data_IF_660250408636
#
_entry.id   IF_660250408636
#
_cell.length_a   1.000
_cell.length_b   1.000
_cell.length_c   1.000
_cell.angle_alpha   90.00
_cell.angle_beta   90.00
_cell.angle_gamma   90.00
#
_symmetry.space_group_name_H-M   'P 1'
#
loop_
_entity.id
_entity.type
_entity.pdbx_description
1 polymer ?
#
# COMPACT_ATOMS: atom_id res chain seq x y z
N UNK A 1 -15.38 -0.70 -22.56
CA UNK A 1 -16.19 -0.24 -23.83
C UNK A 1 -14.96 1.06 -24.29
N UNK A 2 -14.65 0.72 -25.88
CA UNK A 2 -13.19 1.50 -26.14
C UNK A 2 -13.94 3.25 -26.53
N UNK A 3 -12.97 3.79 -26.99
CA UNK A 3 -13.41 5.20 -26.74
C UNK A 3 -14.29 5.48 -28.67
N UNK A 4 -13.95 4.79 -29.05
CA UNK A 4 -14.76 4.12 -30.40
C UNK A 4 -16.15 4.01 -29.91
N UNK A 5 -17.21 3.14 -28.97
CA UNK A 5 -17.96 2.90 -28.19
C UNK A 5 -18.17 1.20 -28.25
N UNK A 6 -17.17 0.52 -28.83
CA UNK A 6 -16.80 -0.47 -28.96
C UNK A 6 -16.16 -1.34 -27.62
N UNK A 7 -17.21 -2.58 -28.15
CA UNK A 7 -17.79 -4.01 -26.75
C UNK A 7 -16.78 -5.09 -26.91
N UNK A 8 -15.14 -4.69 -26.35
CA UNK A 8 -14.41 -5.93 -25.78
C UNK A 8 -14.54 -6.59 -24.70
N UNK A 9 -14.25 -7.67 -24.66
CA UNK A 9 -14.28 -8.96 -23.61
C UNK A 9 -13.00 -9.65 -23.72
N UNK A 10 -12.15 -9.40 -22.54
CA UNK A 10 -10.51 -10.11 -22.78
C UNK A 10 -10.49 -11.63 -22.35
N UNK A 11 -9.49 -12.02 -22.67
CA UNK A 11 -9.20 -13.29 -22.46
C UNK A 11 -10.04 -14.18 -23.16
N UNK A 12 -10.36 -15.55 -22.32
CA UNK A 12 -11.35 -16.76 -22.96
C UNK A 12 -12.47 -15.94 -22.90
N UNK A 13 -12.88 -15.29 -22.22
CA UNK A 13 -14.41 -14.31 -22.49
C UNK A 13 -14.92 -13.83 -23.76
N UNK A 14 -14.00 -13.59 -24.71
CA UNK A 14 -14.05 -12.89 -25.96
C UNK A 14 -14.54 -14.40 -26.85
N UNK A 15 -14.83 -15.44 -26.23
CA UNK A 15 -15.39 -16.32 -27.32
C UNK A 15 -16.79 -16.43 -26.71
N UNK A 16 -17.75 -16.54 -27.45
CA UNK A 16 -19.38 -16.62 -27.16
C UNK A 16 -19.70 -18.05 -27.62
N UNK A 17 -19.11 -18.79 -28.24
CA UNK A 17 -19.34 -20.04 -28.42
C UNK A 17 -20.57 -21.04 -26.90
N UNK A 18 -21.36 -21.18 -26.73
CA UNK A 18 -21.96 -21.99 -26.19
C UNK A 18 -21.17 -21.29 -24.04
N UNK A 19 -21.56 -19.92 -24.25
CA UNK A 19 -21.08 -18.90 -23.16
C UNK A 19 -20.15 -19.83 -22.39
N UNK A 20 -18.71 -19.97 -23.31
CA UNK A 20 -17.78 -20.42 -22.77
C UNK A 20 -17.37 -20.78 -21.44
N UNK A 21 -17.16 -21.97 -20.87
CA UNK A 21 -17.15 -22.40 -19.58
C UNK A 21 -15.54 -22.14 -19.19
N UNK A 22 -15.18 -21.85 -20.38
CA UNK A 22 -13.61 -21.20 -19.22
C UNK A 22 -13.54 -19.61 -19.79
N UNK A 23 -14.09 -19.12 -19.44
CA UNK A 23 -14.32 -17.59 -19.49
C UNK A 23 -13.66 -16.74 -18.09
N UNK A 24 -14.06 -17.46 -17.38
CA UNK A 24 -13.70 -16.97 -15.85
C UNK A 24 -12.77 -17.88 -15.16
N UNK A 25 -12.07 -19.00 -15.80
CA UNK A 25 -11.36 -20.00 -15.31
C UNK A 25 -9.30 -19.82 -15.38
N UNK A 26 -9.42 -19.31 -16.43
CA UNK A 26 -7.73 -18.91 -17.05
C UNK A 26 -7.32 -17.29 -17.26
N UNK A 27 -6.33 -17.22 -16.81
CA UNK A 27 -5.52 -15.65 -17.42
C UNK A 27 -5.04 -15.63 -18.08
N UNK A 28 -4.57 -16.79 -19.40
CA UNK A 28 -3.94 -17.20 -20.13
C UNK A 28 -4.89 -16.89 -21.18
N UNK A 29 -4.49 -16.25 -22.46
CA UNK A 29 -4.90 -15.44 -23.65
C UNK A 29 -4.18 -15.75 -24.82
N UNK A 30 -4.89 -16.50 -26.14
CA UNK A 30 -4.29 -16.54 -27.29
C UNK A 30 -3.99 -15.20 -28.12
N UNK A 31 -2.96 -14.95 -28.05
CA UNK A 31 -2.50 -13.75 -28.99
C UNK A 31 -1.91 -12.62 -27.87
N UNK A 32 -1.97 -11.28 -27.93
CA UNK A 32 -1.52 -10.58 -26.75
C UNK A 32 -2.35 -10.50 -25.71
N UNK A 33 -1.79 -10.66 -24.58
CA UNK A 33 -3.06 -10.01 -23.39
C UNK A 33 -2.60 -8.78 -22.90
N UNK A 34 -3.80 -8.15 -23.33
CA UNK A 34 -4.42 -6.73 -23.16
C UNK A 34 -5.16 -6.61 -21.93
N UNK A 35 -5.57 -7.32 -21.02
CA UNK A 35 -6.10 -6.80 -19.89
C UNK A 35 -5.01 -5.98 -18.75
N UNK A 36 -3.69 -6.20 -18.87
CA UNK A 36 -3.47 -4.97 -18.24
C UNK A 36 -3.18 -3.60 -18.98
N UNK A 37 -3.34 -3.53 -19.66
CA UNK A 37 -3.97 -1.78 -20.66
C UNK A 37 -5.13 -1.41 -19.71
N UNK A 38 -5.55 -2.02 -19.47
CA UNK A 38 -6.76 -1.13 -18.98
C UNK A 38 -6.73 -1.31 -17.31
N UNK A 39 -5.53 -1.83 -16.25
CA UNK A 39 -5.51 -1.28 -15.30
C UNK A 39 -4.68 0.17 -15.06
N UNK A 40 -5.19 1.14 -14.71
CA UNK A 40 -4.47 2.51 -14.11
C UNK A 40 -4.21 3.34 -15.33
N UNK A 41 -5.16 3.02 -16.67
CA UNK A 41 -4.84 3.91 -17.52
C UNK A 41 -6.30 4.43 -17.69
N UNK A 42 -6.25 5.04 -19.31
CA UNK A 42 -7.75 5.75 -19.64
C UNK A 42 -8.10 5.10 -20.91
N UNK A 43 -7.80 3.77 -21.39
CA UNK A 43 -7.75 3.59 -22.71
C UNK A 43 -9.43 2.87 -22.77
N UNK A 44 -10.22 2.41 -22.25
CA UNK A 44 -11.62 2.65 -21.93
C UNK A 44 -12.44 2.63 -20.64
N UNK A 45 -13.70 2.30 -20.76
CA UNK A 45 -14.27 2.09 -20.06
C UNK A 45 -14.85 0.51 -19.23
N UNK A 46 -14.09 0.13 -18.42
CA UNK A 46 -14.46 -1.50 -17.72
C UNK A 46 -15.96 -1.26 -17.17
N UNK A 47 -16.36 -2.04 -17.78
CA UNK A 47 -17.82 -2.26 -17.47
C UNK A 47 -18.37 -3.43 -16.74
N UNK A 48 -17.23 -4.82 -16.69
CA UNK A 48 -17.59 -5.85 -15.76
C UNK A 48 -15.97 -6.19 -15.57
N UNK A 49 -16.20 -7.15 -14.82
CA UNK A 49 -15.33 -7.89 -14.14
C UNK A 49 -15.17 -8.93 -13.37
N UNK A 50 -14.44 -10.27 -13.47
CA UNK A 50 -14.16 -11.42 -13.15
C UNK A 50 -13.44 -11.53 -11.92
N UNK A 51 -13.58 -11.80 -10.90
CA UNK A 51 -12.57 -12.23 -9.55
C UNK A 51 -12.54 -12.87 -9.25
N UNK A 52 -11.76 -13.99 -8.96
CA UNK A 52 -11.30 -15.68 -8.40
C UNK A 52 -11.71 -14.81 -6.77
N UNK A 53 -12.10 -15.67 -6.09
CA UNK A 53 -12.86 -16.08 -5.03
C UNK A 53 -12.25 -16.93 -4.06
N UNK A 54 -11.08 -16.73 -3.09
CA UNK A 54 -10.71 -17.70 -2.45
C UNK A 54 -11.61 -19.21 -1.43
N UNK A 55 -11.62 -20.64 -1.56
CA UNK A 55 -12.52 -21.13 -1.11
C UNK A 55 -12.60 -20.85 0.82
N UNK A 56 -13.57 -21.01 1.58
CA UNK A 56 -13.09 -20.80 2.95
C UNK A 56 -12.63 -21.64 3.09
N UNK A 57 -11.59 -21.37 4.48
CA UNK A 57 -10.02 -22.49 4.45
C UNK A 57 -11.30 -23.12 5.84
N UNK A 58 -10.57 -24.46 6.66
CA UNK A 58 -11.05 -25.42 7.63
C UNK A 58 -10.42 -24.41 8.63
N UNK A 59 -9.27 -23.60 8.72
CA UNK A 59 -8.58 -22.80 9.69
C UNK A 59 -7.95 -21.57 8.98
N UNK A 60 -8.13 -20.44 10.01
CA UNK A 60 -7.41 -19.35 10.07
C UNK A 60 -6.78 -19.04 11.37
N UNK A 61 -5.51 -18.92 11.23
CA UNK A 61 -4.51 -18.45 12.18
C UNK A 61 -4.55 -16.52 11.64
N UNK A 62 -4.84 -15.71 12.85
CA UNK A 62 -4.41 -14.28 13.28
C UNK A 62 -2.87 -14.49 13.48
N UNK A 63 -2.37 -14.21 13.12
CA UNK A 63 -0.61 -13.69 13.51
C UNK A 63 -0.17 -12.29 13.77
N UNK A 64 0.24 -12.14 14.85
CA UNK A 64 0.98 -10.68 14.35
C UNK A 64 2.56 -11.24 15.50
N UNK A 65 3.25 -10.15 14.68
CA UNK A 65 5.21 -9.63 15.46
C UNK A 65 5.07 -8.59 16.03
N UNK A 66 6.09 -8.77 16.91
CA UNK A 66 6.05 -7.14 17.24
C UNK A 66 7.34 -7.19 17.84
N UNK A 67 8.02 -5.93 17.29
CA UNK A 67 9.80 -5.36 17.49
C UNK A 67 10.17 -4.01 18.48
N UNK A 68 10.37 -4.13 19.44
CA UNK A 68 10.60 -2.88 20.14
C UNK A 68 11.08 -1.52 20.09
N UNK A 69 12.50 -1.43 18.78
CA UNK A 69 13.48 -0.43 18.00
C UNK A 69 12.96 -0.31 16.69
N UNK A 70 13.46 0.74 16.42
CA UNK A 70 13.08 1.70 14.89
C UNK A 70 14.40 0.67 14.39
N UNK A 71 15.63 0.23 14.74
CA UNK A 71 16.28 -0.18 13.56
C UNK A 71 16.47 -1.70 13.64
N UNK A 72 14.98 -2.32 14.65
CA UNK A 72 14.60 -3.76 14.34
C UNK A 72 14.33 -3.78 13.38
N UNK A 73 13.56 -2.67 11.98
CA UNK A 73 13.12 -3.03 11.04
C UNK A 73 13.76 -3.71 10.44
N UNK A 74 15.00 -3.86 10.00
CA UNK A 74 16.01 -3.73 8.97
C UNK A 74 15.73 -6.01 9.23
N UNK A 75 16.14 -6.16 10.69
CA UNK A 75 16.14 -7.39 10.53
C UNK A 75 14.68 -8.21 10.37
N UNK A 76 13.60 -8.08 11.02
CA UNK A 76 12.59 -8.17 10.77
C UNK A 76 12.09 -8.58 9.23
N UNK A 77 12.21 -7.47 8.43
CA UNK A 77 12.09 -7.61 6.82
C UNK A 77 12.59 -8.66 6.01
N UNK A 78 14.09 -8.81 6.83
CA UNK A 78 14.95 -9.82 6.18
C UNK A 78 13.83 -11.34 6.25
N UNK A 79 13.67 -11.70 8.01
CA UNK A 79 13.48 -12.79 8.13
C UNK A 79 11.98 -13.16 8.03
N UNK A 80 10.75 -12.27 8.30
CA UNK A 80 9.54 -12.18 7.06
C UNK A 80 10.04 -12.55 5.44
N UNK A 81 10.63 -11.38 4.70
CA UNK A 81 10.89 -11.52 3.32
C UNK A 81 11.49 -12.90 2.78
N UNK A 82 12.34 -13.50 3.49
CA UNK A 82 12.79 -15.25 3.43
C UNK A 82 11.49 -15.84 3.55
N UNK A 83 10.83 -15.72 4.57
CA UNK A 83 9.63 -16.43 4.71
C UNK A 83 8.71 -16.62 3.85
N UNK A 84 8.36 -15.37 3.03
CA UNK A 84 7.31 -14.76 2.27
C UNK A 84 8.09 -15.31 1.02
N UNK A 85 9.45 -15.74 0.26
CA UNK A 85 9.82 -16.19 -0.70
C UNK A 85 9.91 -17.85 -0.71
N UNK A 86 10.05 -18.39 0.51
CA UNK A 86 10.04 -19.93 0.90
C UNK A 86 8.35 -20.59 0.71
N UNK A 87 7.33 -19.64 0.89
CA UNK A 87 6.22 -19.71 0.62
C UNK A 87 5.73 -20.48 2.40
N UNK A 88 6.70 -19.93 3.62
CA UNK A 88 6.49 -20.16 4.79
C UNK A 88 5.29 -19.30 4.89
N UNK A 89 5.25 -18.07 4.81
CA UNK A 89 4.12 -17.08 5.05
C UNK A 89 3.34 -16.72 3.46
N UNK A 90 2.81 -17.51 2.67
CA UNK A 90 2.11 -17.26 1.55
C UNK A 90 1.10 -16.50 1.58
N UNK A 91 0.67 -15.55 2.97
CA UNK A 91 -0.19 -14.28 2.29
C UNK A 91 0.72 -13.05 2.52
N UNK A 92 -0.11 -11.81 1.91
CA UNK A 92 0.58 -10.35 2.44
C UNK A 92 0.99 -10.42 4.01
N UNK A 93 2.17 -10.08 4.28
CA UNK A 93 2.12 -9.26 5.67
C UNK A 93 2.39 -8.10 5.56
N UNK A 94 1.25 -7.01 6.82
CA UNK A 94 1.16 -6.30 6.80
C UNK A 94 2.18 -5.44 7.85
N UNK A 95 3.12 -4.45 7.76
CA UNK A 95 3.99 -4.03 8.70
C UNK A 95 3.22 -3.05 8.60
N UNK A 96 3.21 -2.32 10.46
CA UNK A 96 2.78 -1.18 10.51
C UNK A 96 3.53 -0.16 11.77
N UNK A 97 4.17 0.97 11.56
CA UNK A 97 5.20 1.70 12.49
C UNK A 97 3.79 1.90 14.08
N UNK A 98 4.73 2.32 14.96
CA UNK A 98 3.78 2.92 16.34
C UNK A 98 2.94 3.92 15.74
N UNK A 99 3.77 4.85 15.38
CA UNK A 99 2.73 6.17 14.76
C UNK A 99 1.25 5.94 14.54
N UNK A 100 1.26 5.20 13.57
CA UNK A 100 0.26 4.65 12.65
C UNK A 100 -0.24 3.95 13.45
N UNK A 101 -0.29 2.75 14.01
CA UNK A 101 -1.10 2.24 15.52
C UNK A 101 -1.67 3.39 16.33
N UNK A 102 -0.95 3.86 16.38
CA UNK A 102 -1.57 5.82 17.33
C UNK A 102 -2.36 6.61 16.64
N UNK A 103 -2.30 7.02 15.29
CA UNK A 103 -3.38 7.24 14.30
C UNK A 103 -4.86 7.23 14.35
N UNK A 104 -4.18 5.25 14.50
CA UNK A 104 -5.82 4.80 14.44
C UNK A 104 -6.79 4.79 15.58
N UNK A 105 -5.93 4.80 17.01
CA UNK A 105 -6.28 4.37 18.03
C UNK A 105 -7.27 6.35 18.61
N UNK A 106 -6.13 6.92 18.12
CA UNK A 106 -6.70 8.52 18.90
C UNK A 106 -6.01 9.77 18.00
N UNK A 107 -6.23 10.62 18.80
CA UNK A 107 -5.77 12.11 18.08
C UNK A 107 -4.24 12.65 18.25
N UNK A 108 -3.29 13.03 17.51
CA UNK A 108 -2.06 13.39 17.91
C UNK A 108 -2.22 13.97 19.77
N UNK A 109 -3.16 15.12 19.89
CA UNK A 109 -3.09 15.85 21.22
C UNK A 109 -3.61 14.54 22.50
N UNK A 110 -4.06 13.50 22.31
CA UNK A 110 -3.57 12.24 22.89
C UNK A 110 -2.67 12.04 23.71
N UNK A 111 -1.59 12.03 22.66
CA UNK A 111 -0.24 11.89 22.65
C UNK A 111 0.66 12.89 22.94
N UNK A 112 0.46 14.09 22.14
CA UNK A 112 1.72 15.01 22.75
C UNK A 112 0.60 15.93 22.07
N UNK A 113 0.84 16.97 22.87
CA UNK A 113 0.53 18.39 22.88
C UNK A 113 1.33 19.60 22.57
N UNK A 114 3.00 19.27 22.39
CA UNK A 114 4.11 20.31 22.56
C UNK A 114 3.87 20.16 20.74
N UNK A 115 5.05 21.31 20.59
CA UNK A 115 5.32 21.88 18.90
C UNK A 115 6.07 21.10 18.46
N UNK A 116 5.73 21.05 16.84
CA UNK A 116 6.68 19.93 16.20
C UNK A 116 6.29 18.70 16.06
N UNK A 117 6.44 17.40 15.53
CA UNK A 117 6.90 16.02 15.82
C UNK A 117 6.96 15.65 16.94
N UNK A 118 5.93 14.36 17.02
CA UNK A 118 6.30 13.51 18.85
C UNK A 118 8.05 13.10 18.59
N UNK A 119 8.22 14.00 20.03
CA UNK A 119 10.08 13.48 19.96
C UNK A 119 10.45 11.82 20.89
N UNK A 120 11.18 11.12 20.05
CA UNK A 120 11.95 10.10 19.93
C UNK A 120 11.27 9.56 21.67
N UNK A 121 11.58 10.67 22.38
CA UNK A 121 11.48 10.24 24.10
C UNK A 121 9.91 9.80 24.13
N UNK A 122 9.11 10.65 23.85
CA UNK A 122 7.95 10.71 24.19
C UNK A 122 7.51 9.40 23.50
N UNK A 123 7.72 8.76 22.06
CA UNK A 123 7.61 7.80 21.54
C UNK A 123 7.37 6.54 22.47
N UNK A 124 8.96 6.68 23.17
CA UNK A 124 9.26 5.41 23.98
C UNK A 124 8.74 5.08 25.14
N UNK A 125 8.18 6.33 25.73
CA UNK A 125 7.12 6.19 26.36
C UNK A 125 5.55 5.97 26.72
N UNK A 126 5.07 6.42 25.64
CA UNK A 126 3.80 5.66 24.29
C UNK A 126 4.30 4.07 23.91
N UNK A 127 4.86 3.70 23.84
CA UNK A 127 5.45 2.17 23.13
C UNK A 127 5.05 1.23 24.59
N UNK A 128 5.69 1.89 25.71
CA UNK A 128 5.47 1.52 27.40
C UNK A 128 4.42 0.83 27.84
N UNK A 129 3.37 2.64 27.58
CA UNK A 129 2.27 2.81 28.00
C UNK A 129 1.29 2.19 27.36
N UNK A 130 1.96 1.73 26.00
CA UNK A 130 0.32 1.24 25.41
C UNK A 130 0.94 -0.86 24.56
N UNK A 131 2.21 -0.99 25.39
CA UNK A 131 2.75 -2.55 25.05
C UNK A 131 2.76 -3.03 23.66
N UNK A 132 2.75 -1.88 22.92
CA UNK A 132 3.08 -1.89 21.12
C UNK A 132 4.48 -2.06 20.80
N UNK A 133 5.00 -2.39 19.82
CA UNK A 133 6.33 -2.51 19.34
C UNK A 133 6.47 -1.06 18.27
N UNK A 134 7.74 -0.66 18.52
CA UNK A 134 8.12 0.00 17.14
C UNK A 134 7.60 -0.23 15.79
N UNK A 135 7.96 -1.70 15.63
CA UNK A 135 7.32 -1.72 14.45
C UNK A 135 6.59 -3.22 14.91
N UNK A 136 5.26 -3.15 14.14
CA UNK A 136 4.55 -4.39 13.86
C UNK A 136 3.97 -5.28 12.80
N UNK A 137 3.97 -6.64 12.21
CA UNK A 137 3.66 -7.07 11.61
C UNK A 137 2.49 -8.24 11.62
N UNK A 138 1.75 -8.13 10.56
CA UNK A 138 0.14 -8.64 10.84
C UNK A 138 -0.12 -9.92 10.09
N UNK A 139 -0.26 -10.88 10.19
CA UNK A 139 -0.19 -11.79 8.56
C UNK A 139 -1.68 -13.00 8.98
N UNK A 140 -2.17 -13.40 8.04
CA UNK A 140 -2.76 -14.73 8.33
C UNK A 140 -2.37 -15.63 8.02
N UNK A 141 -2.56 -16.83 8.63
CA UNK A 141 -2.54 -18.80 7.91
C UNK A 141 -3.66 -19.29 7.63
N UNK A 142 -3.92 -19.85 6.26
CA UNK A 142 -5.02 -20.25 5.81
C UNK A 142 -4.97 -21.61 5.29
N UNK A 143 -5.87 -22.53 6.11
CA UNK A 143 -6.14 -23.61 5.23
C UNK A 143 -6.28 -24.92 6.14
N UNK A 144 -5.83 -26.12 6.15
CA UNK A 144 -6.10 -27.40 7.36
C UNK A 144 -5.67 -27.30 8.12
N UNK A 145 -6.38 -27.20 9.48
CA UNK A 145 -5.85 -26.77 10.99
C UNK A 145 -4.30 -27.26 10.86
N UNK A 146 -4.28 -28.85 11.26
CA UNK A 146 -2.59 -29.34 11.27
C UNK A 146 -1.85 -28.51 10.50
N UNK A 147 -1.82 -28.02 9.19
CA UNK A 147 -0.72 -27.51 8.21
C UNK A 147 -0.87 -26.16 8.79
N UNK A 148 -1.59 -25.25 9.33
CA UNK A 148 -1.77 -24.33 9.73
C UNK A 148 -0.85 -23.70 10.70
N UNK A 149 -1.24 -24.90 12.11
CA UNK A 149 -0.69 -25.12 13.04
C UNK A 149 1.27 -25.36 13.00
N UNK A 150 1.74 -26.18 12.11
CA UNK A 150 2.79 -26.45 11.94
C UNK A 150 3.49 -24.94 11.09
N UNK A 151 3.07 -24.58 10.28
CA UNK A 151 3.59 -23.52 9.40
C UNK A 151 3.91 -22.82 10.61
N UNK A 152 2.72 -21.88 11.75
CA UNK A 152 3.11 -21.43 13.01
C UNK A 152 3.84 -21.41 13.71
N UNK A 153 4.31 -22.82 13.71
CA UNK A 153 5.45 -23.31 14.52
C UNK A 153 7.28 -22.93 14.22
N UNK A 154 6.82 -23.29 12.95
CA UNK A 154 8.40 -23.05 11.81
C UNK A 154 8.71 -21.20 11.72
N UNK A 155 7.49 -20.65 11.85
CA UNK A 155 7.58 -19.70 12.08
C UNK A 155 8.40 -18.84 13.11
N UNK A 156 7.39 -19.27 14.56
CA UNK A 156 8.28 -18.91 15.72
C UNK A 156 9.48 -19.53 15.80
N UNK A 157 10.11 -20.56 15.55
CA UNK A 157 10.98 -20.98 15.17
C UNK A 157 12.44 -20.34 14.46
N UNK A 158 11.62 -19.32 13.45
CA UNK A 158 12.81 -19.12 12.69
C UNK A 158 13.03 -17.69 13.43
N UNK A 159 11.75 -17.03 13.79
CA UNK A 159 11.76 -15.59 14.64
C UNK A 159 12.46 -15.37 15.86
N UNK A 160 12.30 -16.60 16.64
CA UNK A 160 13.30 -17.02 17.58
C UNK A 160 15.17 -17.02 17.75
N UNK A 161 15.08 -17.63 16.58
CA UNK A 161 16.59 -17.06 15.71
C UNK A 161 17.45 -16.24 15.45
N UNK A 162 16.24 -15.86 14.60
CA UNK A 162 16.70 -14.24 13.71
C UNK A 162 15.88 -12.82 14.36
N UNK A 163 15.11 -12.99 14.94
CA UNK A 163 14.76 -12.10 15.78
C UNK A 163 14.35 -12.25 17.50
N UNK A 164 14.82 -12.01 18.17
CA UNK A 164 14.79 -12.95 19.50
C UNK A 164 14.37 -11.69 20.51
N UNK A 165 14.65 -10.55 19.62
CA UNK A 165 13.67 -9.29 21.07
C UNK A 165 12.49 -9.39 20.26
N UNK A 166 11.97 -10.13 19.39
CA UNK A 166 10.54 -9.71 19.26
C UNK A 166 9.91 -10.88 20.16
N UNK A 167 8.49 -10.46 19.80
CA UNK A 167 7.41 -11.14 20.55
C UNK A 167 6.20 -11.72 19.28
N UNK A 168 5.83 -12.86 18.91
CA UNK A 168 4.70 -13.71 18.51
C UNK A 168 3.93 -14.07 18.93
N UNK A 169 2.37 -13.62 18.47
CA UNK A 169 1.41 -14.14 18.58
C UNK A 169 0.37 -14.70 17.97
N UNK A 170 -0.44 -15.60 18.04
CA UNK A 170 -1.20 -16.52 17.25
C UNK A 170 -3.03 -17.34 17.73
N UNK A 171 -3.48 -16.52 17.03
CA UNK A 171 -4.92 -16.72 17.70
C UNK A 171 -5.37 -17.66 16.50
N UNK A 172 -5.91 -19.21 17.07
CA UNK A 172 -6.36 -20.01 15.80
C UNK A 172 -7.85 -19.99 15.46
N UNK A 173 -8.73 -20.26 15.02
CA UNK A 173 -9.78 -20.43 14.33
C UNK A 173 -10.25 -21.33 13.68
N UNK A 174 -10.89 -22.07 13.73
CA UNK A 174 -11.10 -23.87 12.86
C UNK A 174 -12.39 -24.36 13.21
N UNK A 175 -13.14 -24.95 11.87
CA UNK A 175 -14.18 -25.48 11.93
C UNK A 175 -13.46 -26.88 10.76
N UNK A 176 -14.69 -27.69 11.30
CA UNK A 176 -14.58 -28.64 10.01
C UNK A 176 -15.21 -28.48 9.00
N UNK A 177 -16.22 -27.82 8.81
CA UNK A 177 -17.24 -26.74 7.62
C UNK A 177 -16.67 -25.69 7.61
N UNK A 178 -15.43 -25.22 8.17
CA UNK A 178 -14.85 -23.75 7.53
C UNK A 178 -15.19 -23.12 8.37
N UNK A 179 -14.24 -21.72 8.66
CA UNK A 179 -14.22 -20.48 9.38
C UNK A 179 -14.91 -19.96 9.03
N UNK A 180 -16.35 -19.51 10.08
CA UNK A 180 -16.79 -18.34 9.79
C UNK A 180 -16.72 -16.98 10.17
N UNK A 181 -16.20 -16.47 8.70
CA UNK A 181 -15.75 -14.98 8.73
C UNK A 181 -16.16 -13.97 9.78
N UNK A 182 -17.36 -13.82 10.03
CA UNK A 182 -18.40 -13.32 10.62
C UNK A 182 -17.85 -13.09 12.47
N UNK A 183 -17.33 -14.05 12.69
CA UNK A 183 -16.84 -14.68 14.33
C UNK A 183 -15.54 -14.38 14.44
N UNK A 184 -14.79 -13.78 13.55
CA UNK A 184 -13.40 -13.73 13.69
C UNK A 184 -13.64 -11.78 13.86
N UNK A 185 -12.96 -11.30 15.09
CA UNK A 185 -13.59 -10.27 16.27
C UNK A 185 -11.63 -9.20 14.74
N UNK A 186 -12.20 -8.05 15.28
CA UNK A 186 -11.81 -6.88 14.72
C UNK A 186 -10.33 -6.65 14.83
N UNK A 187 -9.94 -7.08 16.48
CA UNK A 187 -8.87 -6.73 16.85
C UNK A 187 -7.95 -8.43 16.24
N UNK A 188 -8.73 -9.26 15.67
CA UNK A 188 -8.03 -10.59 15.32
C UNK A 188 -7.78 -10.17 13.66
N UNK A 189 -7.97 -9.16 13.45
CA UNK A 189 -8.38 -8.61 12.02
C UNK A 189 -9.18 -9.86 10.79
N UNK A 190 -10.41 -9.16 11.28
CA UNK A 190 -11.26 -9.86 10.60
C UNK A 190 -11.52 -9.23 9.61
N UNK A 191 -10.48 -8.00 8.65
CA UNK A 191 -10.11 -7.89 7.41
C UNK A 191 -9.60 -9.25 6.44
N UNK A 192 -8.48 -9.98 7.47
CA UNK A 192 -8.11 -11.10 6.69
C UNK A 192 -8.81 -11.93 6.54
N UNK A 193 -10.26 -12.15 6.50
CA UNK A 193 -10.80 -13.15 6.38
C UNK A 193 -11.96 -12.72 5.47
N UNK A 194 -11.50 -11.81 4.85
CA UNK A 194 -12.65 -11.00 3.59
C UNK A 194 -13.58 -9.95 4.30
N UNK A 195 -14.07 -9.73 5.62
CA UNK A 195 -14.55 -9.07 6.20
C UNK A 195 -14.52 -7.14 6.05
N UNK A 196 -15.30 -6.65 5.06
CA UNK A 196 -14.54 -5.09 5.19
C UNK A 196 -14.90 -4.39 6.26
N UNK A 197 -14.42 -3.24 6.35
CA UNK A 197 -13.97 -2.53 7.38
C UNK A 197 -13.81 -0.81 7.57
N UNK A 198 -14.23 -0.18 8.36
CA UNK A 198 -13.94 0.87 8.22
C UNK A 198 -13.38 1.52 9.57
N UNK A 199 -12.32 0.44 10.54
CA UNK A 199 -11.87 1.08 11.46
C UNK A 199 -10.50 1.70 11.55
N UNK A 200 -10.03 1.92 10.30
CA UNK A 200 -8.69 2.69 9.97
C UNK A 200 -9.03 3.96 9.80
N UNK A 201 -10.55 4.30 9.38
CA UNK A 201 -11.02 5.79 9.21
C UNK A 201 -10.74 6.87 10.23
N UNK A 202 -10.60 6.68 11.43
CA UNK A 202 -10.22 7.39 12.61
C UNK A 202 -9.04 8.22 12.38
N UNK A 203 -7.77 7.56 11.15
CA UNK A 203 -6.18 7.99 11.57
C UNK A 203 -6.43 9.64 10.71
N UNK A 204 -7.28 9.53 9.49
CA UNK A 204 -7.41 11.33 8.72
C UNK A 204 -7.57 12.29 9.94
N UNK A 205 -8.44 12.33 11.06
CA UNK A 205 -8.42 13.37 11.97
C UNK A 205 -6.96 13.43 13.05
N UNK A 206 -6.07 12.63 13.11
CA UNK A 206 -5.06 12.71 13.47
C UNK A 206 -4.83 13.81 13.76
N UNK A 207 -4.26 15.15 12.87
CA UNK A 207 -3.76 16.53 13.05
C UNK A 207 -4.55 17.53 13.73
N UNK A 208 -5.86 17.05 13.48
CA UNK A 208 -7.15 17.62 13.97
C UNK A 208 -7.51 17.67 15.23
N UNK A 209 -7.24 18.73 16.30
CA UNK A 209 -7.53 18.82 17.52
C UNK A 209 -9.27 19.14 17.80
N UNK A 210 -9.91 17.91 18.86
CA UNK A 210 -10.90 17.74 19.22
C UNK A 210 -11.67 18.76 19.33
N UNK A 211 -11.23 20.45 19.48
CA UNK A 211 -11.78 21.45 19.96
C UNK A 211 -12.25 22.29 18.57
N UNK A 212 -11.38 21.52 17.30
CA UNK A 212 -11.89 22.57 16.00
C UNK A 212 -12.69 21.64 15.19
N UNK A 213 -13.78 22.63 15.24
CA UNK A 213 -15.17 21.93 14.64
C UNK A 213 -15.53 22.54 13.40
N UNK A 214 -14.24 23.20 12.43
CA UNK A 214 -14.18 23.55 11.17
C UNK A 214 -12.94 23.04 10.63
N UNK A 215 -11.84 22.33 10.80
CA UNK A 215 -11.14 21.16 10.69
C UNK A 215 -11.70 20.50 9.58
N UNK A 216 -11.01 19.95 8.47
CA UNK A 216 -10.84 19.04 7.17
C UNK A 216 -10.07 18.31 6.81
N UNK A 217 -10.28 17.18 7.85
CA UNK A 217 -9.14 15.94 7.36
C UNK A 217 -8.91 15.12 6.09
N UNK A 218 -7.84 15.93 5.67
CA UNK A 218 -6.94 14.64 4.43
C UNK A 218 -5.66 14.05 4.57
N UNK A 219 -5.47 13.33 3.95
CA UNK A 219 -4.61 12.09 3.78
C UNK A 219 -3.72 12.39 2.33
N UNK A 220 -2.63 11.60 2.29
CA UNK A 220 -1.71 11.52 1.22
C UNK A 220 -0.65 10.46 1.75
N UNK A 221 -0.21 9.91 0.51
CA UNK A 221 1.02 9.00 0.55
C UNK A 221 1.96 9.32 -0.60
N UNK A 222 3.26 8.99 0.04
CA UNK A 222 4.43 8.36 -1.04
C UNK A 222 4.54 7.05 -0.43
N UNK A 223 4.05 6.79 -2.07
CA UNK A 223 4.22 4.82 -1.77
C UNK A 223 5.10 4.27 -2.84
N UNK A 224 6.51 4.13 -2.85
CA UNK A 224 7.65 3.87 -3.21
C UNK A 224 7.28 1.83 -3.32
N UNK A 225 7.84 1.57 -4.73
CA UNK A 225 8.20 0.35 -4.39
C UNK A 225 9.41 -0.16 -4.20
N UNK A 226 10.26 -0.79 -2.87
CA UNK A 226 11.32 -0.93 -2.65
C UNK A 226 11.56 -2.83 -2.16
N UNK A 227 12.60 -3.41 -2.53
CA UNK A 227 12.87 -4.48 -2.63
C UNK A 227 12.69 -4.78 -1.69
N UNK A 228 12.60 -6.07 -1.05
CA UNK A 228 12.05 -7.22 -0.15
C UNK A 228 13.06 -7.02 0.32
N UNK A 229 13.86 -6.52 1.26
CA UNK A 229 15.77 -5.89 1.86
C UNK A 229 15.51 -5.09 3.60
N UNK A 230 16.08 -5.47 4.48
CA UNK A 230 15.88 -4.67 5.33
C UNK A 230 16.55 -3.71 5.11
N UNK A 231 17.80 -3.81 4.58
CA UNK A 231 18.76 -2.97 4.88
C UNK A 231 17.85 -1.77 3.94
N UNK A 232 17.84 -1.58 2.48
CA UNK A 232 16.85 -1.16 1.94
C UNK A 232 15.65 -0.24 2.02
N UNK A 233 14.60 -0.68 3.02
CA UNK A 233 13.57 -0.44 3.93
C UNK A 233 14.05 0.33 4.89
N UNK A 234 15.00 0.25 5.77
CA UNK A 234 15.33 0.45 6.57
C UNK A 234 16.10 2.39 6.75
N UNK A 235 17.52 1.68 5.09
CA UNK A 235 17.80 3.24 4.45
C UNK A 235 16.59 3.95 4.10
N UNK A 236 15.61 3.50 3.45
CA UNK A 236 14.24 4.70 3.24
C UNK A 236 13.44 5.34 4.29
N UNK A 237 13.49 4.85 5.82
CA UNK A 237 12.62 4.76 6.70
C UNK A 237 13.44 6.29 7.11
N UNK A 238 15.07 5.97 7.63
CA UNK A 238 16.49 6.70 7.41
C UNK A 238 16.46 8.43 6.91
N UNK A 239 16.17 8.51 5.87
CA UNK A 239 16.17 9.09 4.77
C UNK A 239 14.63 10.35 4.86
N UNK A 240 13.50 9.44 4.65
CA UNK A 240 11.85 10.04 4.77
C UNK A 240 11.86 10.75 6.37
N UNK A 241 12.08 10.18 7.61
CA UNK A 241 12.15 10.39 8.88
C UNK A 241 12.23 11.86 9.01
N UNK A 242 13.69 12.36 8.57
CA UNK A 242 13.74 14.06 8.52
C UNK A 242 12.82 14.83 7.59
N UNK A 243 12.30 13.92 6.43
CA UNK A 243 11.80 14.91 5.88
C UNK A 243 10.54 14.87 6.55
N UNK A 244 9.84 14.37 6.49
CA UNK A 244 8.55 14.20 7.67
C UNK A 244 8.55 15.60 8.89
N UNK A 245 9.65 15.21 9.15
CA UNK A 245 9.72 15.87 10.58
C UNK A 245 10.23 17.20 10.39
N UNK A 246 10.79 17.48 9.16
CA UNK A 246 10.83 19.01 9.02
C UNK A 246 9.98 19.67 8.50
N UNK A 247 9.06 19.08 8.11
CA UNK A 247 7.97 19.37 7.74
C UNK A 247 6.71 19.47 8.66
N UNK A 248 6.79 18.79 10.10
CA UNK A 248 6.40 19.05 11.56
C UNK A 248 4.93 17.63 11.18
N UNK A 249 5.56 16.50 10.17
CA UNK A 249 4.99 15.52 10.39
C UNK A 249 5.37 14.61 10.95
N UNK A 250 4.63 13.68 11.78
CA UNK A 250 5.49 12.22 12.27
C UNK A 250 5.64 11.31 11.35
N UNK A 251 6.79 10.60 11.20
CA UNK A 251 7.08 9.20 10.06
C UNK A 251 5.90 8.24 10.55
N UNK A 252 4.97 8.44 9.95
CA UNK A 252 3.95 7.53 9.91
C UNK A 252 3.83 6.11 8.63
N UNK A 253 4.18 5.26 8.69
CA UNK A 253 4.90 4.36 7.73
C UNK A 253 4.23 2.86 8.09
N UNK A 254 3.63 2.41 6.99
CA UNK A 254 3.27 1.01 6.82
C UNK A 254 3.79 0.41 5.76
N UNK A 255 3.70 -0.81 5.49
CA UNK A 255 3.76 -1.48 4.00
C UNK A 255 3.29 -2.75 4.33
N UNK A 256 3.10 -3.16 2.68
CA UNK A 256 2.43 -4.48 1.91
C UNK A 256 3.49 -5.21 1.72
N UNK A 257 4.50 -6.08 2.49
CA UNK A 257 5.26 -7.15 2.14
C UNK A 257 4.75 -8.18 1.31
N UNK A 258 6.05 -8.45 -0.36
CA UNK A 258 5.09 -9.07 -0.71
C UNK A 258 6.22 -9.86 -0.88
N UNK A 259 6.49 -11.35 -1.98
CA UNK A 259 8.08 -11.93 -2.14
C UNK A 259 8.96 -11.42 -2.46
N UNK A 260 8.94 -10.83 -3.18
CA UNK A 260 10.23 -9.93 -3.65
C UNK A 260 10.43 -8.27 -3.69
N UNK A 261 9.20 -7.66 -2.93
CA UNK A 261 9.41 -6.33 -2.73
C UNK A 261 8.39 -5.90 -1.76
N UNK A 262 8.44 -4.41 -1.12
CA UNK A 262 7.79 -3.68 -0.40
C UNK A 262 6.62 -2.88 -0.87
N UNK A 263 5.20 -3.09 -1.07
CA UNK A 263 4.79 -1.40 -1.60
C UNK A 263 4.14 -0.40 -0.31
N UNK A 264 5.62 0.21 -0.03
CA UNK A 264 5.82 1.13 1.06
C UNK A 264 4.74 2.26 0.90
N UNK A 265 3.99 2.77 2.44
CA UNK A 265 3.08 4.00 2.20
C UNK A 265 3.48 4.57 3.65
N UNK A 266 4.13 5.77 3.28
CA UNK A 266 4.97 6.78 4.04
C UNK A 266 3.61 8.18 3.57
N UNK A 267 2.30 7.59 4.68
CA UNK A 267 1.17 8.48 5.15
C UNK A 267 1.41 9.53 5.49
N UNK A 268 0.87 10.25 5.67
CA UNK A 268 1.04 11.89 6.04
C UNK A 268 -0.73 12.41 5.87
N UNK A 269 -1.15 12.95 6.76
CA UNK A 269 -2.30 13.61 7.42
C UNK A 269 -2.19 15.33 7.84
N UNK A 270 -3.28 15.66 7.30
CA UNK A 270 -3.02 17.25 7.51
C UNK A 270 -4.64 17.64 7.36
N UNK A 271 -5.04 19.35 8.24
CA UNK A 271 -5.87 20.01 7.87
C UNK A 271 -5.87 20.93 6.49
N UNK A 272 -6.60 20.51 5.94
CA UNK A 272 -6.77 21.25 4.65
C UNK A 272 -7.10 22.57 4.75
N UNK A 273 -8.18 23.21 6.04
CA UNK A 273 -8.55 24.91 6.31
C UNK A 273 -6.58 25.42 6.78
N UNK A 274 -5.94 24.43 6.80
CA UNK A 274 -4.37 25.09 7.70
C UNK A 274 -3.50 25.17 5.97
N UNK A 275 -3.40 26.50 5.97
CA UNK A 275 -2.38 26.85 4.95
C UNK A 275 -1.00 26.61 5.11
N UNK A 276 -0.66 26.46 6.58
CA UNK A 276 0.74 25.85 6.69
C UNK A 276 0.56 25.00 6.50
N UNK A 277 0.66 23.57 6.90
CA UNK A 277 0.51 22.18 6.63
C UNK A 277 0.20 21.81 5.20
N UNK A 278 -0.71 22.77 4.13
CA UNK A 278 -0.95 22.12 2.90
C UNK A 278 0.76 22.36 2.54
N UNK A 279 1.41 23.89 2.63
CA UNK A 279 2.83 24.02 2.14
C UNK A 279 3.56 23.14 2.46
N UNK A 280 3.52 22.87 3.77
CA UNK A 280 4.59 21.48 4.47
C UNK A 280 4.30 19.93 3.74
N UNK A 281 3.12 19.88 3.44
CA UNK A 281 3.04 18.55 2.59
C UNK A 281 3.13 18.51 1.35
N UNK A 282 2.90 19.46 0.73
CA UNK A 282 3.85 19.65 -0.57
C UNK A 282 5.38 19.79 -0.32
N UNK A 283 6.06 20.37 0.02
CA UNK A 283 7.62 19.80 0.70
C UNK A 283 7.82 18.67 1.27
N UNK A 284 7.32 18.31 1.84
CA UNK A 284 6.93 16.74 2.20
C UNK A 284 7.16 15.67 1.06
N UNK A 285 6.29 15.72 0.07
CA UNK A 285 6.12 15.33 -0.88
C UNK A 285 7.18 15.23 -1.89
N UNK A 286 7.27 16.53 -2.18
CA UNK A 286 8.69 16.18 -3.27
C UNK A 286 9.82 15.82 -2.89
N UNK A 287 10.30 16.34 -1.43
CA UNK A 287 11.46 15.56 -0.28
C UNK A 287 11.27 14.02 -0.66
N UNK A 288 10.02 13.58 -0.55
CA UNK A 288 9.96 12.10 -0.75
C UNK A 288 10.42 11.84 -1.84
N UNK A 289 9.80 12.46 -2.85
CA UNK A 289 10.12 12.16 -4.04
C UNK A 289 11.56 12.11 -4.62
N UNK A 290 12.35 13.18 -4.25
CA UNK A 290 13.77 13.27 -4.98
C UNK A 290 14.66 11.91 -4.15
N UNK A 291 14.38 11.48 -2.88
CA UNK A 291 14.80 10.33 -2.56
C UNK A 291 14.33 9.19 -3.33
N UNK A 292 13.42 8.66 -4.06
CA UNK A 292 12.64 7.75 -4.51
C UNK A 292 13.60 8.01 -6.25
N UNK A 293 13.72 8.94 -6.45
CA UNK A 293 14.07 9.36 -7.82
C UNK A 293 15.73 9.25 -7.75
N UNK A 294 16.51 9.43 -6.38
CA UNK A 294 18.16 9.31 -6.60
C UNK A 294 18.13 7.70 -6.29
N UNK A 295 16.99 6.85 -5.50
CA UNK A 295 17.51 5.62 -5.37
C UNK A 295 16.91 4.73 -6.37
N UNK A 296 15.96 5.08 -7.68
CA UNK A 296 15.46 5.02 -8.51
C UNK A 296 14.12 3.75 -8.22
N UNK A 297 14.01 4.09 -7.25
CA UNK A 297 12.42 3.88 -6.72
C UNK A 297 11.41 3.97 -7.12
N UNK A 298 10.73 3.41 -8.18
CA UNK A 298 9.36 3.80 -8.86
C UNK A 298 8.01 3.88 -7.73
N UNK A 299 6.91 4.21 -8.78
CA UNK A 299 5.77 4.58 -7.56
C UNK A 299 4.79 3.12 -7.97
N UNK A 300 4.13 2.78 -7.19
CA UNK A 300 2.76 1.79 -7.61
C UNK A 300 1.81 2.77 -8.05
N UNK A 301 1.42 3.82 -7.29
CA UNK A 301 0.25 4.84 -7.95
C UNK A 301 0.83 6.16 -7.16
N UNK A 302 -0.34 6.95 -7.70
CA UNK A 302 0.03 8.35 -7.08
C UNK A 302 -1.17 9.33 -7.06
N UNK A 303 -1.27 10.28 -6.67
CA UNK A 303 -2.65 11.14 -6.33
C UNK A 303 -2.71 11.75 -7.51
N UNK A 304 -3.75 12.36 -8.40
CA UNK A 304 -3.84 13.45 -9.21
C UNK A 304 -3.09 14.42 -9.96
N UNK A 305 -2.50 15.02 -8.31
CA UNK A 305 -2.14 16.33 -8.79
C UNK A 305 -0.45 16.03 -9.09
N UNK A 306 -0.19 14.26 -9.10
CA UNK A 306 1.22 14.23 -8.86
C UNK A 306 1.33 12.96 -10.69
N UNK A 307 0.43 12.87 -10.83
CA UNK A 307 0.76 11.80 -11.83
C UNK A 307 1.97 11.91 -13.36
N UNK A 308 1.75 12.95 -13.79
CA UNK A 308 2.68 13.36 -14.68
C UNK A 308 4.36 13.88 -13.77
N UNK A 309 4.48 14.34 -12.92
CA UNK A 309 5.47 13.56 -11.98
C UNK A 309 6.34 12.24 -11.85
N UNK A 310 4.89 11.55 -11.55
CA UNK A 310 5.51 10.44 -11.30
C UNK A 310 5.26 9.62 -12.35
N UNK A 311 4.76 9.87 -13.72
CA UNK A 311 5.05 9.24 -15.09
C UNK A 311 6.44 9.50 -15.59
N UNK A 312 7.07 10.76 -15.50
CA UNK A 312 8.25 11.28 -15.25
C UNK A 312 9.56 10.56 -15.06
N UNK A 313 9.13 9.67 -13.88
CA UNK A 313 10.24 8.57 -13.45
C UNK A 313 10.78 7.31 -14.92
N UNK A 314 9.71 7.28 -15.55
CA UNK A 314 9.82 6.62 -16.79
C UNK A 314 10.95 7.42 -17.73
N UNK A 315 11.72 7.70 -17.55
CA UNK A 315 12.93 8.26 -18.22
C UNK A 315 13.64 7.90 -19.44
N UNK A 316 13.70 6.52 -18.71
CA UNK A 316 14.81 5.62 -20.42
C UNK A 316 14.42 5.93 -21.57
N UNK A 317 15.29 5.98 -21.94
CA UNK A 317 15.75 6.42 -23.67
C UNK A 317 14.64 7.47 -24.22
N UNK A 318 14.65 8.39 -23.43
CA UNK A 318 14.02 9.51 -23.50
C UNK A 318 12.51 9.54 -23.43
N UNK A 319 11.95 8.66 -22.67
CA UNK A 319 10.22 8.54 -21.79
C UNK A 319 9.80 7.39 -22.89
N UNK A 320 10.92 6.58 -23.66
CA UNK A 320 9.88 5.25 -24.41
C UNK A 320 8.92 4.73 -24.17
N UNK A 321 8.84 4.66 -22.87
CA UNK A 321 7.38 4.11 -22.14
C UNK A 321 6.13 4.97 -22.11
N UNK A 322 6.06 6.31 -21.89
CA UNK A 322 5.55 7.14 -22.23
C UNK A 322 5.25 7.49 -23.65
N UNK A 323 5.99 7.51 -24.30
CA UNK A 323 5.89 7.74 -26.14
C UNK A 323 4.96 6.58 -26.76
N UNK A 324 5.69 5.56 -26.35
CA UNK A 324 4.83 4.41 -26.55
C UNK A 324 3.29 3.99 -26.02
N UNK A 325 2.91 4.60 -24.60
CA UNK A 325 1.54 4.48 -24.34
C UNK A 325 0.55 5.05 -25.08
N UNK A 326 0.94 6.53 -25.25
CA UNK A 326 0.28 7.70 -25.89
C UNK A 326 0.34 7.34 -27.29
N UNK A 327 1.12 6.89 -27.86
CA UNK A 327 0.97 6.23 -29.09
C UNK A 327 -0.59 5.27 -29.79
N UNK A 328 -0.66 4.67 -28.21
CA UNK A 328 -1.77 3.70 -28.16
C UNK A 328 -2.88 4.64 -27.80
N UNK A 329 -2.84 5.29 -26.87
CA UNK A 329 -3.73 6.22 -26.90
C UNK A 329 -4.36 7.45 -27.72
N UNK A 330 -3.68 7.33 -28.92
CA UNK A 330 -4.02 8.50 -29.68
C UNK A 330 -4.25 7.56 -30.84
N UNK A 331 -3.96 6.21 -31.05
CA UNK A 331 -4.85 5.39 -31.87
C UNK A 331 -6.12 5.08 -31.43
N UNK A 332 -6.45 4.92 -30.24
CA UNK A 332 -7.70 4.00 -29.42
C UNK A 332 -8.77 5.16 -29.08
N UNK A 333 -8.12 6.73 -29.03
CA UNK A 333 -8.79 7.40 -28.84
C UNK A 333 -8.47 9.00 -29.44
N UNK A 334 -8.44 9.06 -30.28
CA UNK A 334 -8.36 10.10 -31.18
C UNK A 334 -8.64 11.55 -31.01
N UNK A 335 -9.81 11.47 -30.52
CA UNK A 335 -10.51 12.54 -29.73
C UNK A 335 -9.94 12.63 -28.60
N UNK A 336 -9.82 12.37 -27.66
CA UNK A 336 -8.65 12.30 -26.19
C UNK A 336 -9.97 12.41 -25.12
N UNK A 337 -10.98 11.85 -25.64
CA UNK A 337 -12.58 11.63 -24.53
C UNK A 337 -12.29 10.91 -23.17
N UNK A 338 -11.25 9.91 -22.99
CA UNK A 338 -11.35 9.12 -22.10
C UNK A 338 -10.35 9.85 -21.21
N UNK A 339 -10.26 10.64 -20.37
CA UNK A 339 -9.60 10.97 -18.68
C UNK A 339 -8.62 11.16 -19.12
N UNK A 340 -8.24 12.24 -19.83
CA UNK A 340 -7.15 12.99 -20.29
C UNK A 340 -6.49 13.33 -19.16
N UNK A 341 -4.93 12.69 -19.03
CA UNK A 341 -3.56 13.35 -18.12
C UNK A 341 -3.72 11.89 -16.96
N UNK A 342 -4.97 11.11 -17.06
CA UNK A 342 -4.60 9.67 -16.20
C UNK A 342 -3.40 9.14 -16.25
N UNK A 343 -2.53 8.95 -15.00
CA UNK A 343 -0.92 7.87 -15.01
C UNK A 343 -0.15 9.20 -15.52
N UNK A 344 -0.21 10.46 -16.29
CA UNK A 344 0.17 10.90 -17.48
C UNK A 344 0.17 10.93 -18.48
N UNK A 345 -0.28 10.27 -19.16
CA UNK A 345 -1.14 9.68 -20.63
C UNK A 345 -1.74 10.97 -21.07
N UNK A 346 -1.17 11.84 -21.91
CA UNK A 346 -2.28 12.79 -22.41
C UNK A 346 -2.26 12.19 -23.96
N UNK A 347 -3.75 12.35 -24.89
CA UNK A 347 -3.94 12.56 -25.80
C UNK A 347 -3.21 13.14 -26.50
N UNK A 348 -2.85 13.45 -27.92
CA UNK A 348 -2.23 14.33 -28.77
C UNK A 348 -2.98 15.97 -28.66
N UNK A 349 -4.09 16.29 -28.88
CA UNK A 349 -4.46 17.09 -28.55
C UNK A 349 -3.98 18.09 -27.10
N UNK A 350 -4.29 17.14 -25.98
CA UNK A 350 -4.10 17.95 -24.69
C UNK A 350 -2.63 17.92 -24.38
N UNK A 351 -1.56 17.50 -24.80
CA UNK A 351 -0.16 17.17 -24.46
C UNK A 351 0.23 18.59 -23.61
N UNK A 352 -0.10 19.83 -24.41
CA UNK A 352 0.21 21.24 -23.79
C UNK A 352 -0.67 21.02 -22.49
N UNK A 353 -1.06 20.71 -21.87
CA UNK A 353 -1.79 20.86 -20.38
C UNK A 353 -0.87 19.26 -19.10
N UNK A 354 0.36 19.03 -19.49
CA UNK A 354 0.92 18.19 -18.91
C UNK A 354 1.64 19.43 -18.16
N UNK A 355 1.95 19.27 -16.95
CA UNK A 355 2.81 20.08 -15.31
C UNK A 355 3.75 19.73 -16.23
N UNK A 356 4.69 20.98 -16.48
CA UNK A 356 6.07 20.85 -16.02
C UNK A 356 6.61 20.66 -14.76
N UNK A 357 8.08 19.93 -14.84
CA UNK A 357 8.68 18.76 -13.70
C UNK A 357 9.28 20.03 -12.91
N UNK A 358 9.07 21.10 -12.89
CA UNK A 358 10.17 22.27 -11.88
C UNK A 358 9.21 22.55 -10.79
N UNK A 359 9.66 21.73 -9.84
CA UNK A 359 9.06 22.15 -8.70
C UNK A 359 9.75 23.41 -8.23
N UNK A 360 8.86 24.38 -8.47
CA UNK A 360 9.43 25.80 -7.74
C UNK A 360 9.23 25.69 -5.88
N UNK A 361 10.21 26.14 -5.44
CA UNK A 361 10.78 26.00 -4.17
C UNK A 361 9.63 25.89 -3.19
#
# INVERSE_FOLDING_TARGET
MLASGDLVRTGQWGITANDSPTAFLSKFTYGPSIEGLFLQSNLGVVTKMSIWLQPQPQAFMSCSFSMPFFDDLEVMVDAFGEMRRNGTIPSCVWFTSLIETLCIAGRREDYWKGEGPIPDWRLEELRLETGYGHWYARFGLYGPKRVVEAQFEEIKDVLAKKAPTGTISGTLYADETGVDAAKVPVEHGSMFVGVPQLWSLPLINWPIPKSKTDGKAAHGDYAPVIPSSGKLVMEWMRKSKPICEDNGVELMADFFMHERHVVLMNMFTWDQTDPVQKQNIKKLYYGLHEVAKERGYGMYRAHVNHMDLIAGLNDFNGHAYNRFVEKIKDTLDPNGILSPGKQGIWPSGFRHLREDQEYDG
#
